data_IF_685294179480
#
_entry.id   IF_685294179480
#
_cell.length_a   1.000
_cell.length_b   1.000
_cell.length_c   1.000
_cell.angle_alpha   90.00
_cell.angle_beta   90.00
_cell.angle_gamma   90.00
#
_symmetry.space_group_name_H-M   'P 1'
#
loop_
_entity.id
_entity.type
_entity.pdbx_description
1 polymer ?
2 polymer ?
3 non-polymer ?
4 non-polymer ?
5 water ?
#
loop_
_entity_poly.entity_id
_entity_poly.type
_entity_poly.pdbx_seq_one_letter_code
_entity_poly.pdbx_strand_id
2 'polyribonucleotide' 'AA' ?
#
# COMPACT_ATOMS: atom_id res chain seq x y z
N UNK A 1 3.34 -8.36 23.61
CA UNK A 1 2.85 -8.50 22.24
C UNK A 1 1.69 -7.57 21.92
N UNK A 2 0.77 -7.29 22.89
CA UNK A 2 -0.39 -6.43 22.61
C UNK A 2 -0.01 -5.03 22.12
N UNK A 3 1.02 -4.44 22.73
CA UNK A 3 1.50 -3.11 22.35
C UNK A 3 2.17 -3.15 20.96
N UNK A 4 2.94 -4.22 20.65
CA UNK A 4 3.56 -4.43 19.34
C UNK A 4 2.49 -4.73 18.25
N UNK A 5 1.31 -5.21 18.62
CA UNK A 5 0.22 -5.47 17.67
C UNK A 5 -0.74 -4.29 17.45
N UNK A 6 -0.42 -3.11 17.98
CA UNK A 6 -1.22 -1.92 17.68
C UNK A 6 -0.95 -1.53 16.21
N UNK A 7 -1.81 -0.72 15.64
CA UNK A 7 -1.66 -0.25 14.25
C UNK A 7 -1.56 1.27 14.18
N UNK A 8 -0.66 1.80 13.34
CA UNK A 8 -0.49 3.25 13.16
C UNK A 8 -1.16 3.66 11.87
N UNK A 9 -2.40 4.14 12.00
CA UNK A 9 -3.16 4.56 10.84
C UNK A 9 -2.73 5.94 10.39
N UNK A 10 -2.50 6.10 9.07
CA UNK A 10 -2.18 7.40 8.46
C UNK A 10 -2.94 7.63 7.17
N UNK A 11 -3.30 8.89 6.92
CA UNK A 11 -3.75 9.37 5.63
C UNK A 11 -3.01 10.67 5.38
N UNK A 12 -2.49 10.82 4.16
CA UNK A 12 -1.81 12.01 3.68
C UNK A 12 -2.65 12.60 2.57
N UNK A 13 -2.45 13.91 2.33
CA UNK A 13 -2.96 14.62 1.16
C UNK A 13 -1.72 15.32 0.64
N UNK A 14 -1.51 15.28 -0.68
CA UNK A 14 -0.33 15.84 -1.33
C UNK A 14 -0.75 16.77 -2.47
N UNK A 15 0.23 17.41 -3.12
CA UNK A 15 -0.01 18.28 -4.28
C UNK A 15 -0.07 17.50 -5.62
N UNK A 16 0.04 16.17 -5.56
CA UNK A 16 -0.03 15.29 -6.71
C UNK A 16 0.63 13.95 -6.41
N UNK A 17 0.76 13.07 -7.42
CA UNK A 17 1.37 11.74 -7.25
C UNK A 17 2.80 11.65 -7.74
N UNK A 18 3.48 12.79 -8.01
CA UNK A 18 4.87 12.78 -8.49
C UNK A 18 5.79 12.93 -7.29
N UNK A 19 6.46 11.83 -6.89
CA UNK A 19 7.36 11.83 -5.73
C UNK A 19 8.55 12.80 -5.91
N UNK A 20 8.97 13.09 -7.16
CA UNK A 20 10.08 14.00 -7.42
C UNK A 20 9.72 15.48 -7.22
N UNK A 21 8.45 15.86 -7.46
CA UNK A 21 7.99 17.25 -7.35
C UNK A 21 7.07 17.52 -6.16
N UNK A 22 6.03 16.68 -5.98
CA UNK A 22 4.99 16.94 -5.01
C UNK A 22 5.42 16.82 -3.55
N UNK A 23 4.65 17.52 -2.71
CA UNK A 23 4.89 17.66 -1.29
C UNK A 23 3.64 17.29 -0.50
N UNK A 24 3.83 17.06 0.81
CA UNK A 24 2.72 16.73 1.72
C UNK A 24 2.08 18.03 2.18
N UNK A 25 0.75 18.13 2.04
CA UNK A 25 -0.04 19.29 2.46
C UNK A 25 -0.95 18.97 3.65
N UNK A 26 -1.22 17.68 3.96
CA UNK A 26 -2.03 17.35 5.14
C UNK A 26 -1.70 15.97 5.67
N UNK A 27 -1.77 15.80 6.98
CA UNK A 27 -1.49 14.49 7.59
C UNK A 27 -2.33 14.31 8.82
N UNK A 28 -2.86 13.11 9.03
CA UNK A 28 -3.59 12.75 10.24
C UNK A 28 -3.10 11.36 10.67
N UNK A 29 -3.11 11.10 11.98
CA UNK A 29 -2.70 9.81 12.50
C UNK A 29 -3.69 9.33 13.56
N UNK A 30 -3.95 8.01 13.58
CA UNK A 30 -4.87 7.40 14.52
C UNK A 30 -4.29 6.04 14.98
N UNK A 31 -4.47 5.67 16.28
CA UNK A 31 -3.98 4.38 16.79
C UNK A 31 -5.12 3.45 17.09
N UNK A 32 -5.04 2.21 16.59
CA UNK A 32 -5.99 1.18 16.99
C UNK A 32 -5.21 0.05 17.66
N UNK A 33 -5.89 -0.76 18.43
CA UNK A 33 -5.26 -1.96 18.96
C UNK A 33 -5.34 -3.03 17.81
N UNK A 34 -4.87 -4.24 18.13
CA UNK A 34 -4.85 -5.44 17.25
C UNK A 34 -6.21 -5.72 16.55
N UNK A 35 -7.31 -5.55 17.31
CA UNK A 35 -8.67 -5.84 16.88
C UNK A 35 -9.43 -4.68 16.29
N UNK A 36 -8.73 -3.58 15.90
CA UNK A 36 -9.30 -2.39 15.28
C UNK A 36 -10.11 -1.54 16.27
N UNK A 37 -9.89 -1.71 17.60
CA UNK A 37 -10.57 -0.86 18.60
C UNK A 37 -9.85 0.46 18.63
N UNK A 38 -10.61 1.57 18.69
CA UNK A 38 -10.02 2.93 18.67
C UNK A 38 -9.25 3.17 19.97
N UNK A 39 -7.96 3.48 19.89
CA UNK A 39 -7.19 3.76 21.10
C UNK A 39 -7.01 5.25 21.29
N UNK A 40 -6.50 5.96 20.26
CA UNK A 40 -6.17 7.38 20.41
C UNK A 40 -6.14 8.12 19.08
N UNK A 41 -6.63 9.36 19.07
CA UNK A 41 -6.62 10.20 17.89
C UNK A 41 -5.34 11.04 18.01
N UNK A 42 -4.54 11.04 16.97
CA UNK A 42 -3.29 11.79 16.91
C UNK A 42 -3.49 13.14 16.27
N UNK A 43 -2.39 13.85 16.00
CA UNK A 43 -2.50 15.16 15.37
C UNK A 43 -3.15 15.11 13.98
N UNK A 44 -3.66 16.26 13.54
CA UNK A 44 -4.28 16.43 12.24
C UNK A 44 -3.75 17.79 11.80
N UNK A 45 -2.65 17.80 11.03
CA UNK A 45 -1.93 19.01 10.64
C UNK A 45 -1.94 19.31 9.14
N UNK A 46 -2.10 20.61 8.80
CA UNK A 46 -2.05 21.11 7.44
C UNK A 46 -0.66 21.75 7.33
N UNK A 47 0.16 21.24 6.40
CA UNK A 47 1.56 21.65 6.23
C UNK A 47 1.70 22.75 5.17
N UNK A 48 2.40 23.84 5.54
CA UNK A 48 2.68 24.98 4.68
C UNK A 48 3.58 24.55 3.49
N UNK A 49 3.14 24.85 2.26
CA UNK A 49 3.88 24.56 1.03
C UNK A 49 3.83 25.81 0.12
N UNK A 50 4.80 25.98 -0.80
CA UNK A 50 4.81 27.21 -1.64
C UNK A 50 3.60 27.45 -2.53
N UNK A 51 3.30 28.74 -2.81
CA UNK A 51 2.19 29.14 -3.69
C UNK A 51 2.44 28.69 -5.14
N UNK A 52 3.72 28.62 -5.58
CA UNK A 52 4.08 28.19 -6.95
C UNK A 52 3.62 26.75 -7.16
N UNK A 53 3.92 25.88 -6.18
CA UNK A 53 3.55 24.47 -6.22
C UNK A 53 2.03 24.35 -6.26
N UNK A 54 1.31 25.09 -5.39
CA UNK A 54 -0.15 25.06 -5.33
C UNK A 54 -0.84 25.51 -6.63
N UNK A 55 -0.33 26.60 -7.25
CA UNK A 55 -0.90 27.13 -8.50
C UNK A 55 -0.58 26.23 -9.71
N UNK A 56 0.56 25.51 -9.67
CA UNK A 56 0.97 24.59 -10.73
C UNK A 56 0.45 23.14 -10.52
N UNK A 57 -0.51 22.92 -9.59
CA UNK A 57 -1.08 21.59 -9.32
C UNK A 57 -1.96 21.10 -10.46
N UNK A 58 -2.33 19.82 -10.40
CA UNK A 58 -3.21 19.17 -11.38
C UNK A 58 -4.62 19.77 -11.28
N UNK A 59 -5.43 19.62 -12.35
CA UNK A 59 -6.80 20.13 -12.36
C UNK A 59 -7.66 19.39 -11.33
N UNK A 60 -7.39 18.08 -11.11
CA UNK A 60 -8.06 17.29 -10.08
C UNK A 60 -7.68 17.84 -8.70
N UNK A 61 -6.38 18.10 -8.50
CA UNK A 61 -5.85 18.59 -7.25
C UNK A 61 -6.34 20.00 -6.90
N UNK A 62 -6.25 20.95 -7.83
CA UNK A 62 -6.68 22.34 -7.60
C UNK A 62 -8.16 22.43 -7.20
N UNK A 63 -9.02 21.66 -7.88
CA UNK A 63 -10.46 21.65 -7.62
C UNK A 63 -10.83 20.99 -6.28
N UNK A 64 -10.38 19.74 -6.06
CA UNK A 64 -10.68 18.98 -4.82
C UNK A 64 -10.11 19.67 -3.58
N UNK A 65 -8.84 20.10 -3.62
CA UNK A 65 -8.23 20.79 -2.47
C UNK A 65 -8.78 22.22 -2.31
N UNK A 66 -9.24 22.82 -3.42
CA UNK A 66 -9.88 24.13 -3.37
C UNK A 66 -11.23 24.06 -2.69
N UNK A 67 -12.11 23.16 -3.19
CA UNK A 67 -13.49 22.94 -2.69
C UNK A 67 -13.52 22.50 -1.24
N UNK A 68 -12.57 21.64 -0.82
CA UNK A 68 -12.51 21.13 0.56
C UNK A 68 -12.05 22.17 1.58
N UNK A 69 -11.38 23.23 1.11
CA UNK A 69 -10.83 24.30 1.94
C UNK A 69 -9.39 24.04 2.35
N UNK A 70 -8.74 23.02 1.73
CA UNK A 70 -7.35 22.67 2.06
C UNK A 70 -6.33 23.64 1.44
N UNK A 71 -6.49 24.04 0.17
CA UNK A 71 -5.56 24.97 -0.49
C UNK A 71 -5.45 26.28 0.30
N UNK A 72 -6.61 26.81 0.74
CA UNK A 72 -6.68 28.04 1.54
C UNK A 72 -5.95 27.83 2.88
N UNK A 73 -6.23 26.69 3.58
CA UNK A 73 -5.61 26.35 4.86
C UNK A 73 -4.08 26.15 4.77
N UNK A 74 -3.58 25.67 3.60
CA UNK A 74 -2.14 25.47 3.35
C UNK A 74 -1.45 26.83 3.25
N UNK A 75 -2.05 27.76 2.45
CA UNK A 75 -1.53 29.13 2.24
C UNK A 75 -1.43 29.92 3.55
N UNK A 76 -2.36 29.70 4.49
CA UNK A 76 -2.39 30.36 5.80
C UNK A 76 -1.62 29.56 6.89
N UNK A 77 -1.04 28.39 6.57
CA UNK A 77 -0.38 27.57 7.59
C UNK A 77 0.97 28.11 8.02
N UNK A 78 1.27 27.89 9.30
CA UNK A 78 2.54 28.22 9.93
C UNK A 78 3.27 26.93 10.40
N UNK A 79 2.82 25.72 9.93
CA UNK A 79 3.45 24.44 10.27
C UNK A 79 4.36 24.03 9.12
N UNK A 80 5.67 23.87 9.37
CA UNK A 80 6.57 23.38 8.33
C UNK A 80 6.52 21.84 8.33
N UNK A 81 7.17 21.23 7.36
CA UNK A 81 7.26 19.77 7.28
C UNK A 81 7.97 19.22 8.53
N UNK A 82 9.14 19.79 8.87
CA UNK A 82 9.95 19.40 10.04
C UNK A 82 9.12 19.50 11.33
N UNK A 83 8.30 20.56 11.49
CA UNK A 83 7.46 20.71 12.69
C UNK A 83 6.38 19.61 12.75
N UNK A 84 5.74 19.30 11.61
CA UNK A 84 4.72 18.25 11.53
C UNK A 84 5.34 16.88 11.83
N UNK A 85 6.53 16.60 11.26
CA UNK A 85 7.23 15.35 11.53
C UNK A 85 7.49 15.17 13.02
N UNK A 86 7.97 16.23 13.69
CA UNK A 86 8.24 16.17 15.12
C UNK A 86 6.96 15.85 15.90
N UNK A 87 5.85 16.51 15.56
CA UNK A 87 4.58 16.23 16.26
C UNK A 87 4.11 14.79 16.08
N UNK A 88 4.15 14.26 14.83
CA UNK A 88 3.73 12.88 14.55
C UNK A 88 4.67 11.85 15.14
N UNK A 89 5.97 12.09 15.08
CA UNK A 89 6.94 11.16 15.70
C UNK A 89 6.71 11.13 17.21
N UNK A 90 6.58 12.33 17.84
CA UNK A 90 6.33 12.36 19.28
C UNK A 90 5.11 11.57 19.64
N UNK A 91 4.00 11.77 18.87
CA UNK A 91 2.74 11.07 19.19
C UNK A 91 2.90 9.55 19.08
N UNK A 92 3.44 9.01 17.95
CA UNK A 92 3.59 7.54 17.83
C UNK A 92 4.61 6.98 18.86
N UNK A 93 5.62 7.76 19.28
CA UNK A 93 6.57 7.23 20.31
C UNK A 93 5.86 7.02 21.65
N UNK A 94 4.79 7.79 21.93
CA UNK A 94 4.01 7.68 23.15
C UNK A 94 3.00 6.55 23.08
N UNK A 95 2.69 6.05 21.88
CA UNK A 95 1.65 5.07 21.64
C UNK A 95 2.09 3.66 21.31
N UNK A 96 3.31 3.48 20.82
CA UNK A 96 3.75 2.20 20.33
C UNK A 96 5.21 1.99 20.63
N UNK A 97 5.62 0.72 20.78
CA UNK A 97 7.06 0.44 20.96
C UNK A 97 7.80 0.66 19.64
N UNK A 98 9.11 1.01 19.67
CA UNK A 98 9.82 1.32 18.43
C UNK A 98 10.03 0.15 17.48
N UNK A 99 9.88 0.47 16.19
CA UNK A 99 10.08 -0.43 15.06
C UNK A 99 9.26 -1.69 15.05
N UNK A 100 8.08 -1.73 15.72
CA UNK A 100 7.25 -2.94 15.76
C UNK A 100 5.84 -2.82 15.19
N UNK A 101 5.26 -1.61 15.08
CA UNK A 101 3.89 -1.43 14.62
C UNK A 101 3.83 -0.99 13.16
N UNK A 102 2.88 -1.54 12.37
CA UNK A 102 2.82 -1.17 10.95
C UNK A 102 2.02 0.09 10.66
N UNK A 103 2.36 0.73 9.54
CA UNK A 103 1.60 1.84 8.96
C UNK A 103 0.32 1.19 8.39
N UNK A 104 -0.83 1.82 8.57
CA UNK A 104 -2.11 1.28 8.09
C UNK A 104 -2.95 2.33 7.35
N UNK A 105 -3.68 1.90 6.30
CA UNK A 105 -4.55 2.76 5.51
C UNK A 105 -4.92 2.18 4.14
N UNK A 106 -5.59 2.98 3.28
CA UNK A 106 -5.98 2.52 1.94
C UNK A 106 -4.86 2.82 0.98
N UNK A 107 -4.28 1.78 0.31
CA UNK A 107 -3.14 1.94 -0.61
C UNK A 107 -2.07 2.79 0.05
N UNK A 108 -1.82 2.49 1.36
CA UNK A 108 -0.93 3.23 2.25
C UNK A 108 0.54 3.13 1.80
N UNK A 109 0.85 2.23 0.87
CA UNK A 109 2.16 2.18 0.20
C UNK A 109 2.47 3.54 -0.49
N UNK A 110 1.46 4.26 -1.00
CA UNK A 110 1.68 5.58 -1.64
C UNK A 110 2.05 6.60 -0.55
N UNK A 111 1.32 6.61 0.57
CA UNK A 111 1.62 7.47 1.72
C UNK A 111 3.01 7.15 2.23
N UNK A 112 3.36 5.84 2.35
CA UNK A 112 4.70 5.40 2.77
C UNK A 112 5.79 5.98 1.85
N UNK A 113 5.56 6.01 0.52
CA UNK A 113 6.53 6.58 -0.42
C UNK A 113 6.85 8.06 -0.04
N UNK A 114 5.82 8.86 0.20
CA UNK A 114 6.00 10.27 0.61
C UNK A 114 6.63 10.39 2.00
N UNK A 115 6.22 9.52 2.95
CA UNK A 115 6.76 9.57 4.32
C UNK A 115 8.19 9.09 4.36
N UNK A 116 8.56 8.07 3.55
CA UNK A 116 9.95 7.60 3.48
C UNK A 116 10.86 8.77 3.02
N UNK A 117 10.38 9.59 2.10
CA UNK A 117 11.16 10.71 1.57
C UNK A 117 11.13 11.93 2.51
N UNK A 118 9.93 12.38 2.92
CA UNK A 118 9.75 13.61 3.70
C UNK A 118 9.66 13.48 5.22
N UNK A 119 9.41 12.30 5.78
CA UNK A 119 9.37 12.11 7.23
C UNK A 119 10.08 10.79 7.58
N UNK A 120 11.37 10.66 7.20
CA UNK A 120 12.09 9.38 7.46
C UNK A 120 12.17 8.94 8.92
N UNK A 121 12.23 9.89 9.89
CA UNK A 121 12.33 9.54 11.31
C UNK A 121 11.02 8.97 11.80
N UNK A 122 9.89 9.46 11.28
CA UNK A 122 8.57 8.94 11.61
C UNK A 122 8.46 7.48 11.11
N UNK A 123 8.92 7.22 9.86
CA UNK A 123 8.88 5.87 9.30
C UNK A 123 9.81 4.90 10.03
N UNK A 124 10.95 5.39 10.53
CA UNK A 124 11.88 4.56 11.31
C UNK A 124 11.27 4.06 12.63
N UNK A 125 10.24 4.76 13.19
CA UNK A 125 9.54 4.28 14.41
C UNK A 125 8.64 3.08 14.13
N UNK A 126 8.19 2.94 12.88
CA UNK A 126 7.27 1.88 12.47
C UNK A 126 8.02 0.66 11.95
N UNK A 127 7.33 -0.50 11.89
CA UNK A 127 7.90 -1.73 11.33
C UNK A 127 7.98 -1.59 9.79
N UNK A 128 8.61 -2.58 9.13
CA UNK A 128 8.74 -2.70 7.67
C UNK A 128 7.39 -2.96 6.99
N UNK A 129 6.58 -3.79 7.62
CA UNK A 129 5.29 -4.21 7.07
C UNK A 129 4.24 -3.14 7.17
N UNK A 130 3.25 -3.19 6.26
CA UNK A 130 2.09 -2.32 6.25
C UNK A 130 0.83 -3.17 6.35
N UNK A 131 -0.28 -2.50 6.62
CA UNK A 131 -1.60 -3.09 6.61
C UNK A 131 -2.37 -2.25 5.61
N UNK A 132 -2.45 -2.78 4.39
CA UNK A 132 -3.14 -2.11 3.31
C UNK A 132 -4.56 -2.63 3.23
N UNK A 133 -5.51 -1.82 3.64
CA UNK A 133 -6.95 -2.14 3.61
C UNK A 133 -7.40 -2.38 2.15
N UNK A 134 -6.74 -1.72 1.15
CA UNK A 134 -7.13 -1.90 -0.26
C UNK A 134 -6.75 -3.29 -0.82
N UNK A 135 -5.81 -4.00 -0.16
CA UNK A 135 -5.56 -5.40 -0.49
C UNK A 135 -6.80 -6.20 -0.08
N UNK A 136 -7.34 -5.94 1.13
CA UNK A 136 -8.51 -6.65 1.64
C UNK A 136 -9.73 -6.30 0.79
N UNK A 137 -9.85 -5.02 0.36
CA UNK A 137 -10.89 -4.58 -0.55
C UNK A 137 -10.84 -5.41 -1.84
N UNK A 138 -9.67 -5.47 -2.47
CA UNK A 138 -9.51 -6.22 -3.73
C UNK A 138 -9.82 -7.71 -3.56
N UNK A 139 -9.50 -8.31 -2.40
CA UNK A 139 -9.85 -9.71 -2.14
C UNK A 139 -11.36 -9.83 -1.88
N UNK A 140 -11.96 -8.82 -1.21
CA UNK A 140 -13.41 -8.85 -0.95
C UNK A 140 -14.19 -8.82 -2.26
N UNK A 141 -13.83 -7.90 -3.16
CA UNK A 141 -14.44 -7.73 -4.48
C UNK A 141 -14.48 -9.03 -5.22
N UNK A 142 -13.35 -9.76 -5.22
CA UNK A 142 -13.23 -11.07 -5.89
C UNK A 142 -13.92 -12.25 -5.19
N UNK A 143 -13.59 -12.49 -3.93
CA UNK A 143 -14.07 -13.68 -3.21
C UNK A 143 -15.39 -13.56 -2.49
N UNK A 144 -15.80 -12.32 -2.13
CA UNK A 144 -17.02 -12.06 -1.37
C UNK A 144 -17.81 -10.96 -2.08
N UNK A 145 -18.17 -11.17 -3.36
CA UNK A 145 -18.87 -10.12 -4.12
C UNK A 145 -20.16 -9.59 -3.51
N UNK A 146 -20.97 -10.43 -2.85
CA UNK A 146 -22.20 -10.00 -2.21
C UNK A 146 -21.86 -8.99 -1.10
N UNK A 147 -21.01 -9.40 -0.13
CA UNK A 147 -20.56 -8.56 0.99
C UNK A 147 -19.93 -7.27 0.50
N UNK A 148 -19.16 -7.33 -0.60
CA UNK A 148 -18.53 -6.16 -1.20
C UNK A 148 -19.53 -5.03 -1.54
N UNK A 149 -20.73 -5.39 -2.03
CA UNK A 149 -21.77 -4.43 -2.38
C UNK A 149 -22.37 -3.73 -1.15
N UNK A 150 -22.34 -4.39 0.04
CA UNK A 150 -22.83 -3.81 1.29
C UNK A 150 -21.80 -2.87 1.94
N UNK A 151 -20.51 -2.89 1.51
CA UNK A 151 -19.53 -1.99 2.12
C UNK A 151 -19.97 -0.53 1.85
N UNK A 152 -19.90 0.35 2.87
CA UNK A 152 -20.31 1.74 2.65
C UNK A 152 -19.39 2.42 1.66
N UNK A 153 -19.97 3.28 0.84
CA UNK A 153 -19.20 4.10 -0.08
C UNK A 153 -18.37 5.12 0.74
N UNK A 154 -17.16 5.47 0.27
CA UNK A 154 -16.33 6.46 0.94
C UNK A 154 -17.03 7.82 0.73
N UNK A 155 -17.51 8.41 1.85
CA UNK A 155 -18.25 9.66 1.84
C UNK A 155 -17.41 10.89 2.11
N UNK A 156 -16.17 10.71 2.55
CA UNK A 156 -15.33 11.84 2.95
C UNK A 156 -14.74 12.56 1.76
N UNK A 157 -14.59 13.89 1.90
CA UNK A 157 -13.82 14.65 0.90
C UNK A 157 -12.36 14.33 1.27
N UNK A 158 -11.39 14.76 0.45
CA UNK A 158 -9.98 14.45 0.71
C UNK A 158 -9.39 15.29 1.86
N UNK A 159 -9.85 15.02 3.10
CA UNK A 159 -9.38 15.62 4.35
C UNK A 159 -8.88 14.44 5.22
N UNK A 160 -7.58 14.46 5.59
CA UNK A 160 -6.83 13.39 6.27
C UNK A 160 -7.54 12.71 7.43
N UNK A 161 -8.07 13.47 8.38
CA UNK A 161 -8.74 12.86 9.53
C UNK A 161 -9.98 12.08 9.14
N UNK A 162 -10.83 12.63 8.28
CA UNK A 162 -12.06 11.93 7.87
C UNK A 162 -11.74 10.68 7.02
N UNK A 163 -10.77 10.79 6.10
CA UNK A 163 -10.37 9.69 5.23
C UNK A 163 -9.82 8.51 6.02
N UNK A 164 -9.02 8.79 7.04
CA UNK A 164 -8.40 7.74 7.82
C UNK A 164 -9.42 6.98 8.69
N UNK A 165 -10.46 7.68 9.20
CA UNK A 165 -11.54 7.06 9.99
C UNK A 165 -12.35 6.15 9.09
N UNK A 166 -12.56 6.57 7.82
CA UNK A 166 -13.23 5.74 6.83
C UNK A 166 -12.43 4.49 6.49
N UNK A 167 -11.08 4.57 6.45
CA UNK A 167 -10.29 3.35 6.19
C UNK A 167 -10.45 2.33 7.31
N UNK A 168 -10.52 2.81 8.59
CA UNK A 168 -10.72 1.93 9.74
C UNK A 168 -12.10 1.27 9.63
N UNK A 169 -13.12 2.08 9.31
CA UNK A 169 -14.48 1.57 9.14
C UNK A 169 -14.49 0.49 8.06
N UNK A 170 -13.79 0.72 6.94
CA UNK A 170 -13.71 -0.28 5.87
C UNK A 170 -13.08 -1.60 6.33
N UNK A 171 -11.90 -1.55 6.99
CA UNK A 171 -11.27 -2.79 7.42
C UNK A 171 -12.12 -3.47 8.49
N UNK A 172 -12.78 -2.67 9.36
CA UNK A 172 -13.70 -3.23 10.38
C UNK A 172 -14.86 -3.94 9.68
N UNK A 173 -15.38 -3.36 8.60
CA UNK A 173 -16.45 -3.97 7.81
C UNK A 173 -15.99 -5.37 7.30
N UNK A 174 -14.75 -5.49 6.75
CA UNK A 174 -14.27 -6.80 6.26
C UNK A 174 -14.08 -7.79 7.40
N UNK A 175 -13.49 -7.32 8.54
CA UNK A 175 -13.30 -8.18 9.71
C UNK A 175 -14.63 -8.76 10.16
N UNK A 176 -15.67 -7.90 10.15
CA UNK A 176 -17.00 -8.28 10.58
C UNK A 176 -17.76 -9.18 9.61
N UNK A 177 -17.55 -9.02 8.28
CA UNK A 177 -18.35 -9.75 7.30
C UNK A 177 -17.65 -10.83 6.45
N UNK A 178 -16.33 -10.76 6.19
CA UNK A 178 -15.67 -11.75 5.30
C UNK A 178 -14.60 -12.57 6.00
N UNK A 179 -14.33 -12.29 7.28
CA UNK A 179 -13.40 -13.10 8.06
C UNK A 179 -14.21 -14.09 8.88
N UNK A 180 -13.62 -15.24 9.16
CA UNK A 180 -14.20 -16.42 9.82
C UNK A 180 -14.69 -16.15 11.23
N UNK B 1 -15.74 -7.78 -15.40
CA UNK B 1 -15.95 -9.22 -15.23
C UNK B 1 -14.73 -9.92 -14.64
N UNK B 2 -14.53 -11.19 -15.01
CA UNK B 2 -13.41 -12.04 -14.54
C UNK B 2 -12.03 -11.55 -15.01
N UNK B 3 -11.92 -11.04 -16.24
CA UNK B 3 -10.68 -10.52 -16.85
C UNK B 3 -10.06 -9.37 -16.00
N UNK B 4 -10.88 -8.37 -15.64
CA UNK B 4 -10.46 -7.22 -14.81
C UNK B 4 -10.04 -7.68 -13.41
N UNK B 5 -10.57 -8.84 -12.96
CA UNK B 5 -10.26 -9.43 -11.66
C UNK B 5 -9.04 -10.37 -11.68
N UNK B 6 -8.19 -10.33 -12.74
CA UNK B 6 -6.95 -11.12 -12.72
C UNK B 6 -5.94 -10.39 -11.82
N UNK B 7 -4.85 -11.07 -11.48
CA UNK B 7 -3.80 -10.49 -10.63
C UNK B 7 -2.48 -10.65 -11.34
N UNK B 8 -1.64 -9.63 -11.27
CA UNK B 8 -0.29 -9.66 -11.85
C UNK B 8 0.71 -9.90 -10.70
N UNK B 9 1.09 -11.17 -10.52
CA UNK B 9 2.02 -11.54 -9.46
C UNK B 9 3.45 -11.26 -9.86
N UNK B 10 4.23 -10.71 -8.93
CA UNK B 10 5.66 -10.46 -9.15
C UNK B 10 6.44 -10.78 -7.89
N UNK B 11 7.73 -11.04 -8.09
CA UNK B 11 8.70 -11.15 -7.01
C UNK B 11 9.98 -10.53 -7.54
N UNK B 12 10.57 -9.64 -6.77
CA UNK B 12 11.78 -8.94 -7.13
C UNK B 12 12.85 -9.14 -6.08
N UNK B 13 14.11 -9.17 -6.50
CA UNK B 13 15.25 -9.21 -5.59
C UNK B 13 16.01 -7.92 -5.86
N UNK B 14 16.32 -7.15 -4.81
CA UNK B 14 17.08 -5.89 -4.94
C UNK B 14 18.36 -6.00 -4.11
N UNK B 15 19.27 -5.03 -4.27
CA UNK B 15 20.49 -4.96 -3.46
C UNK B 15 20.13 -4.42 -2.04
N UNK B 16 18.99 -3.74 -1.91
CA UNK B 16 18.50 -3.20 -0.65
C UNK B 16 17.21 -2.40 -0.78
N UNK B 17 16.77 -1.77 0.30
CA UNK B 17 15.52 -1.00 0.35
C UNK B 17 15.67 0.52 0.08
N UNK B 18 16.90 1.03 -0.19
CA UNK B 18 17.12 2.46 -0.49
C UNK B 18 16.77 2.69 -1.97
N UNK B 19 15.64 3.35 -2.23
CA UNK B 19 15.18 3.64 -3.59
C UNK B 19 16.16 4.52 -4.39
N UNK B 20 16.92 5.40 -3.71
CA UNK B 20 17.87 6.30 -4.39
C UNK B 20 19.15 5.59 -4.85
N UNK B 21 19.60 4.53 -4.14
CA UNK B 21 20.85 3.83 -4.47
C UNK B 21 20.72 2.37 -4.92
N UNK B 22 19.81 1.57 -4.32
CA UNK B 22 19.70 0.15 -4.66
C UNK B 22 19.02 -0.14 -6.00
N UNK B 23 19.33 -1.31 -6.59
CA UNK B 23 18.79 -1.72 -7.90
C UNK B 23 18.15 -3.11 -7.86
N UNK B 24 17.36 -3.41 -8.89
CA UNK B 24 16.68 -4.70 -9.08
C UNK B 24 17.69 -5.68 -9.68
N UNK B 25 17.96 -6.80 -8.98
CA UNK B 25 18.89 -7.86 -9.40
C UNK B 25 18.16 -8.98 -10.14
N UNK B 26 16.95 -9.32 -9.68
CA UNK B 26 16.16 -10.41 -10.24
C UNK B 26 14.68 -10.06 -10.24
N UNK B 27 13.93 -10.62 -11.19
CA UNK B 27 12.49 -10.39 -11.27
C UNK B 27 11.81 -11.54 -11.98
N UNK B 28 10.60 -11.85 -11.55
CA UNK B 28 9.76 -12.86 -12.15
C UNK B 28 8.34 -12.35 -12.13
N UNK B 29 7.50 -12.84 -13.03
CA UNK B 29 6.10 -12.42 -13.12
C UNK B 29 5.21 -13.57 -13.61
N UNK B 30 3.97 -13.63 -13.11
CA UNK B 30 2.98 -14.61 -13.60
C UNK B 30 1.58 -14.08 -13.35
N UNK B 31 0.59 -14.58 -14.12
CA UNK B 31 -0.79 -14.11 -14.00
C UNK B 31 -1.65 -15.18 -13.37
N UNK B 32 -2.52 -14.79 -12.41
CA UNK B 32 -3.50 -15.71 -11.87
C UNK B 32 -4.86 -15.13 -12.20
N UNK B 33 -5.91 -15.94 -12.06
CA UNK B 33 -7.27 -15.44 -12.16
C UNK B 33 -7.64 -14.96 -10.73
N UNK B 34 -8.87 -14.50 -10.53
CA UNK B 34 -9.37 -14.03 -9.22
C UNK B 34 -9.25 -15.09 -8.09
N UNK B 35 -9.28 -16.40 -8.44
CA UNK B 35 -9.19 -17.52 -7.51
C UNK B 35 -7.78 -18.13 -7.39
N UNK B 36 -6.74 -17.36 -7.82
CA UNK B 36 -5.33 -17.76 -7.68
C UNK B 36 -4.89 -18.94 -8.57
N UNK B 37 -5.69 -19.35 -9.58
CA UNK B 37 -5.22 -20.41 -10.50
C UNK B 37 -4.26 -19.71 -11.48
N UNK B 38 -3.07 -20.27 -11.69
CA UNK B 38 -2.07 -19.69 -12.59
C UNK B 38 -2.53 -19.84 -14.04
N UNK B 39 -2.74 -18.72 -14.73
CA UNK B 39 -3.16 -18.68 -16.12
C UNK B 39 -1.94 -18.71 -17.04
N UNK B 40 -0.88 -17.96 -16.70
CA UNK B 40 0.34 -17.91 -17.53
C UNK B 40 1.56 -17.55 -16.69
N UNK B 41 2.70 -18.19 -16.97
CA UNK B 41 3.97 -17.90 -16.30
C UNK B 41 4.80 -17.01 -17.22
N UNK B 42 5.27 -15.90 -16.67
CA UNK B 42 6.14 -14.96 -17.37
C UNK B 42 7.58 -15.38 -17.17
N UNK B 43 8.53 -14.56 -17.62
CA UNK B 43 9.95 -14.94 -17.48
C UNK B 43 10.54 -14.72 -16.08
N UNK B 44 11.67 -15.39 -15.79
CA UNK B 44 12.45 -15.22 -14.57
C UNK B 44 13.77 -14.65 -15.10
N UNK B 45 13.99 -13.35 -14.91
CA UNK B 45 15.17 -12.67 -15.47
C UNK B 45 16.11 -12.16 -14.40
N UNK B 46 17.42 -12.37 -14.58
CA UNK B 46 18.46 -11.85 -13.70
C UNK B 46 18.91 -10.55 -14.42
N UNK B 47 18.78 -9.40 -13.76
CA UNK B 47 19.08 -8.11 -14.36
C UNK B 47 20.51 -7.66 -14.01
N UNK B 48 21.23 -7.11 -15.02
CA UNK B 48 22.62 -6.65 -14.85
C UNK B 48 22.76 -5.43 -13.90
N UNK B 49 24.01 -5.19 -13.43
CA UNK B 49 24.35 -4.09 -12.53
C UNK B 49 25.58 -3.33 -13.04
N UNK B 78 20.54 -13.83 -18.43
CA UNK B 78 20.85 -12.48 -17.94
C UNK B 78 20.52 -11.41 -19.00
N UNK B 79 20.06 -10.20 -18.54
CA UNK B 79 19.57 -9.16 -19.44
C UNK B 79 19.66 -7.73 -18.80
N UNK B 80 19.47 -6.65 -19.61
CA UNK B 80 19.48 -5.28 -19.09
C UNK B 80 18.08 -4.91 -18.58
N UNK B 81 18.03 -3.94 -17.66
CA UNK B 81 16.78 -3.46 -17.05
C UNK B 81 15.72 -3.06 -18.07
N UNK B 82 16.12 -2.27 -19.10
CA UNK B 82 15.17 -1.79 -20.12
C UNK B 82 14.58 -2.92 -20.96
N UNK B 83 15.36 -3.97 -21.25
CA UNK B 83 14.88 -5.13 -22.04
C UNK B 83 13.97 -6.00 -21.16
N UNK B 84 14.31 -6.17 -19.86
CA UNK B 84 13.47 -6.91 -18.90
C UNK B 84 12.09 -6.25 -18.83
N UNK B 85 12.05 -4.90 -18.74
CA UNK B 85 10.79 -4.15 -18.73
C UNK B 85 9.97 -4.42 -20.01
N UNK B 86 10.63 -4.48 -21.19
CA UNK B 86 9.92 -4.76 -22.45
C UNK B 86 9.35 -6.17 -22.40
N UNK B 87 10.17 -7.15 -21.96
CA UNK B 87 9.75 -8.55 -21.83
C UNK B 87 8.54 -8.70 -20.89
N UNK B 88 8.57 -8.02 -19.73
CA UNK B 88 7.47 -8.08 -18.75
C UNK B 88 6.22 -7.34 -19.24
N UNK B 89 6.39 -6.15 -19.86
CA UNK B 89 5.24 -5.38 -20.37
C UNK B 89 4.52 -6.10 -21.52
N UNK B 90 5.27 -6.75 -22.41
CA UNK B 90 4.70 -7.51 -23.52
C UNK B 90 3.89 -8.68 -22.97
N UNK B 91 4.46 -9.36 -21.95
CA UNK B 91 3.82 -10.49 -21.28
C UNK B 91 2.49 -10.10 -20.62
N UNK B 92 2.43 -8.98 -19.87
CA UNK B 92 1.18 -8.59 -19.21
C UNK B 92 0.18 -7.95 -20.20
N UNK B 93 0.66 -7.27 -21.26
CA UNK B 93 -0.23 -6.69 -22.28
C UNK B 93 -1.08 -7.78 -22.97
N UNK B 94 -0.50 -8.98 -23.18
CA UNK B 94 -1.22 -10.08 -23.80
C UNK B 94 -2.08 -10.90 -22.79
N UNK B 95 -1.97 -10.65 -21.46
CA UNK B 95 -2.72 -11.37 -20.43
C UNK B 95 -3.74 -10.55 -19.64
N UNK B 96 -3.57 -9.21 -19.53
CA UNK B 96 -4.48 -8.39 -18.73
C UNK B 96 -4.90 -7.10 -19.44
N UNK B 97 -6.10 -6.55 -19.18
CA UNK B 97 -6.49 -5.29 -19.81
C UNK B 97 -5.75 -4.10 -19.19
N UNK B 98 -5.49 -3.01 -19.95
CA UNK B 98 -4.73 -1.88 -19.38
C UNK B 98 -5.34 -1.13 -18.19
N UNK B 99 -4.52 -0.94 -17.15
CA UNK B 99 -4.84 -0.22 -15.93
C UNK B 99 -5.83 -0.85 -14.96
N UNK B 100 -6.21 -2.14 -15.15
CA UNK B 100 -7.25 -2.77 -14.31
C UNK B 100 -6.77 -3.73 -13.21
N UNK B 101 -5.74 -4.52 -13.50
CA UNK B 101 -5.27 -5.57 -12.61
C UNK B 101 -4.20 -5.11 -11.64
N UNK B 102 -4.25 -5.53 -10.36
CA UNK B 102 -3.25 -5.05 -9.39
C UNK B 102 -2.02 -5.91 -9.37
N UNK B 103 -0.94 -5.33 -8.86
CA UNK B 103 0.32 -6.06 -8.61
C UNK B 103 0.01 -6.96 -7.37
N UNK B 104 0.55 -8.19 -7.31
CA UNK B 104 0.32 -9.13 -6.21
C UNK B 104 1.61 -9.79 -5.79
N UNK B 105 1.75 -10.06 -4.49
CA UNK B 105 2.95 -10.70 -3.96
C UNK B 105 3.17 -10.51 -2.48
N UNK B 106 4.29 -11.04 -1.95
CA UNK B 106 4.69 -10.94 -0.54
C UNK B 106 5.35 -9.58 -0.34
N UNK B 107 4.91 -8.73 0.60
CA UNK B 107 5.50 -7.37 0.77
C UNK B 107 5.75 -6.68 -0.63
N UNK B 108 4.72 -6.76 -1.49
CA UNK B 108 4.80 -6.23 -2.85
C UNK B 108 4.78 -4.68 -2.85
N UNK B 109 4.51 -4.02 -1.70
CA UNK B 109 4.63 -2.56 -1.60
C UNK B 109 6.11 -2.15 -1.80
N UNK B 110 7.05 -2.99 -1.30
CA UNK B 110 8.50 -2.78 -1.48
C UNK B 110 8.82 -2.88 -2.98
N UNK B 111 8.28 -3.92 -3.65
CA UNK B 111 8.48 -4.16 -5.09
C UNK B 111 7.89 -3.02 -5.94
N UNK B 112 6.67 -2.55 -5.60
CA UNK B 112 6.00 -1.48 -6.33
C UNK B 112 6.84 -0.18 -6.35
N UNK B 113 7.47 0.17 -5.21
CA UNK B 113 8.30 1.38 -5.12
C UNK B 113 9.43 1.35 -6.17
N UNK B 114 10.11 0.19 -6.30
CA UNK B 114 11.20 0.03 -7.28
C UNK B 114 10.68 -0.06 -8.72
N UNK B 115 9.52 -0.72 -8.94
CA UNK B 115 8.90 -0.81 -10.27
C UNK B 115 8.36 0.56 -10.72
N UNK B 116 7.81 1.38 -9.83
CA UNK B 116 7.33 2.72 -10.22
C UNK B 116 8.51 3.57 -10.73
N UNK B 117 9.69 3.43 -10.10
CA UNK B 117 10.90 4.15 -10.48
C UNK B 117 11.59 3.58 -11.72
N UNK B 118 11.92 2.26 -11.69
CA UNK B 118 12.73 1.60 -12.73
C UNK B 118 11.95 0.92 -13.87
N UNK B 119 10.63 0.68 -13.74
CA UNK B 119 9.81 0.11 -14.80
C UNK B 119 8.49 0.89 -14.87
N UNK B 120 8.54 2.21 -15.12
CA UNK B 120 7.31 3.01 -15.16
C UNK B 120 6.34 2.67 -16.28
N UNK B 121 6.82 2.15 -17.43
CA UNK B 121 5.93 1.78 -18.53
C UNK B 121 5.21 0.47 -18.22
N UNK B 122 5.90 -0.48 -17.54
CA UNK B 122 5.27 -1.72 -17.07
C UNK B 122 4.16 -1.33 -16.07
N UNK B 123 4.46 -0.44 -15.09
CA UNK B 123 3.47 0.00 -14.10
C UNK B 123 2.28 0.74 -14.70
N UNK B 124 2.46 1.45 -15.83
CA UNK B 124 1.36 2.12 -16.55
C UNK B 124 0.26 1.10 -16.96
N UNK B 125 0.64 -0.17 -17.22
CA UNK B 125 -0.34 -1.21 -17.57
C UNK B 125 -1.18 -1.72 -16.36
N UNK B 126 -0.75 -1.48 -15.11
CA UNK B 126 -1.45 -1.99 -13.93
C UNK B 126 -2.23 -0.94 -13.16
N UNK B 127 -3.06 -1.42 -12.22
CA UNK B 127 -3.81 -0.56 -11.29
C UNK B 127 -2.79 -0.05 -10.24
N UNK B 128 -3.17 0.99 -9.50
CA UNK B 128 -2.32 1.53 -8.42
C UNK B 128 -2.45 0.69 -7.12
N UNK B 129 -3.49 -0.17 -7.00
CA UNK B 129 -3.71 -0.96 -5.80
C UNK B 129 -2.87 -2.19 -5.88
N UNK B 130 -2.59 -2.80 -4.73
CA UNK B 130 -1.81 -4.03 -4.64
C UNK B 130 -2.56 -5.08 -3.83
N UNK B 131 -2.20 -6.34 -4.05
CA UNK B 131 -2.69 -7.48 -3.27
C UNK B 131 -1.45 -7.94 -2.54
N UNK B 132 -1.20 -7.33 -1.41
CA UNK B 132 -0.03 -7.58 -0.59
C UNK B 132 -0.32 -8.75 0.38
N UNK B 133 0.31 -9.92 0.14
CA UNK B 133 0.07 -11.09 0.97
C UNK B 133 0.53 -10.83 2.41
N UNK B 134 1.58 -10.00 2.63
CA UNK B 134 2.02 -9.80 4.01
C UNK B 134 1.03 -8.91 4.84
N UNK B 135 0.10 -8.18 4.19
CA UNK B 135 -0.95 -7.48 4.91
C UNK B 135 -1.83 -8.55 5.53
N UNK B 136 -2.21 -9.55 4.70
CA UNK B 136 -3.07 -10.65 5.14
C UNK B 136 -2.40 -11.38 6.30
N UNK B 137 -1.09 -11.60 6.22
CA UNK B 137 -0.31 -12.25 7.28
C UNK B 137 -0.38 -11.45 8.59
N UNK B 138 -0.24 -10.10 8.52
CA UNK B 138 -0.34 -9.24 9.71
C UNK B 138 -1.73 -9.34 10.36
N UNK B 139 -2.80 -9.53 9.57
CA UNK B 139 -4.15 -9.72 10.08
C UNK B 139 -4.30 -11.16 10.63
N UNK B 140 -3.70 -12.17 9.97
CA UNK B 140 -3.76 -13.54 10.48
C UNK B 140 -3.11 -13.64 11.87
N UNK B 141 -1.94 -13.05 12.00
CA UNK B 141 -1.15 -13.06 13.22
C UNK B 141 -1.92 -12.50 14.44
N UNK B 142 -2.69 -11.43 14.16
CA UNK B 142 -3.47 -10.74 15.17
C UNK B 142 -4.78 -11.44 15.47
N UNK B 143 -5.60 -11.68 14.44
CA UNK B 143 -6.96 -12.19 14.61
C UNK B 143 -7.08 -13.71 14.71
N UNK B 144 -6.13 -14.49 14.13
CA UNK B 144 -6.19 -15.96 14.10
C UNK B 144 -4.83 -16.51 14.50
N UNK B 145 -4.36 -16.22 15.71
CA UNK B 145 -3.00 -16.66 16.09
C UNK B 145 -2.74 -18.18 16.03
N UNK B 146 -3.78 -19.02 16.26
CA UNK B 146 -3.60 -20.49 16.17
C UNK B 146 -3.34 -20.91 14.74
N UNK B 147 -4.13 -20.34 13.78
CA UNK B 147 -3.96 -20.62 12.35
C UNK B 147 -2.63 -20.07 11.86
N UNK B 148 -2.19 -18.91 12.38
CA UNK B 148 -0.92 -18.34 11.98
C UNK B 148 0.26 -19.29 12.31
N UNK B 149 0.22 -19.94 13.50
CA UNK B 149 1.27 -20.89 13.92
C UNK B 149 1.48 -22.04 12.94
N UNK B 150 0.43 -22.52 12.24
CA UNK B 150 0.58 -23.61 11.26
C UNK B 150 0.48 -23.12 9.81
N UNK B 151 0.64 -21.80 9.57
CA UNK B 151 0.65 -21.27 8.22
C UNK B 151 1.93 -21.75 7.54
N UNK B 152 1.89 -22.10 6.22
CA UNK B 152 3.13 -22.52 5.52
C UNK B 152 4.04 -21.33 5.22
N UNK B 157 14.32 -19.62 -1.42
CA UNK B 157 13.89 -19.87 -2.81
C UNK B 157 15.03 -19.58 -3.78
N UNK B 158 15.33 -20.53 -4.68
CA UNK B 158 16.43 -20.37 -5.63
C UNK B 158 16.10 -19.42 -6.78
N UNK B 159 14.81 -19.22 -7.10
CA UNK B 159 14.37 -18.31 -8.15
C UNK B 159 13.24 -17.42 -7.64
N UNK B 160 13.08 -16.23 -8.25
CA UNK B 160 11.99 -15.31 -7.91
C UNK B 160 10.62 -15.90 -8.32
N UNK B 161 10.57 -16.73 -9.36
CA UNK B 161 9.33 -17.37 -9.81
C UNK B 161 8.86 -18.41 -8.76
N UNK B 162 9.81 -19.06 -8.07
CA UNK B 162 9.49 -20.00 -6.99
C UNK B 162 8.90 -19.26 -5.79
N UNK B 163 9.42 -18.03 -5.48
CA UNK B 163 8.90 -17.20 -4.39
C UNK B 163 7.46 -16.80 -4.65
N UNK B 164 7.07 -16.55 -5.91
CA UNK B 164 5.69 -16.22 -6.27
C UNK B 164 4.80 -17.41 -5.96
N UNK B 165 5.21 -18.62 -6.38
CA UNK B 165 4.44 -19.84 -6.14
C UNK B 165 4.21 -20.03 -4.62
N UNK B 166 5.24 -19.80 -3.80
CA UNK B 166 5.14 -19.87 -2.33
C UNK B 166 4.16 -18.82 -1.78
N UNK B 167 4.17 -17.58 -2.32
CA UNK B 167 3.27 -16.52 -1.87
C UNK B 167 1.82 -16.81 -2.22
N UNK B 168 1.57 -17.43 -3.37
CA UNK B 168 0.20 -17.84 -3.76
C UNK B 168 -0.32 -18.90 -2.75
N UNK B 169 0.52 -19.90 -2.42
CA UNK B 169 0.17 -20.95 -1.45
C UNK B 169 -0.12 -20.35 -0.07
N UNK B 170 0.67 -19.34 0.34
CA UNK B 170 0.41 -18.66 1.61
C UNK B 170 -0.96 -17.96 1.54
N UNK B 171 -1.25 -17.24 0.43
CA UNK B 171 -2.53 -16.53 0.29
C UNK B 171 -3.74 -17.50 0.22
N UNK B 172 -3.60 -18.60 -0.51
CA UNK B 172 -4.65 -19.63 -0.60
C UNK B 172 -4.89 -20.18 0.81
N UNK B 173 -3.81 -20.36 1.60
CA UNK B 173 -3.89 -20.83 2.98
C UNK B 173 -4.75 -19.87 3.83
N UNK B 174 -4.54 -18.54 3.72
CA UNK B 174 -5.37 -17.61 4.46
C UNK B 174 -6.77 -17.68 3.94
N UNK B 175 -6.99 -17.79 2.59
CA UNK B 175 -8.39 -17.89 2.13
C UNK B 175 -9.15 -19.04 2.84
N UNK B 176 -8.54 -20.22 2.89
CA UNK B 176 -9.14 -21.43 3.48
C UNK B 176 -9.23 -21.40 4.98
N UNK B 177 -8.26 -20.77 5.67
CA UNK B 177 -8.22 -20.84 7.13
C UNK B 177 -8.75 -19.64 7.92
N UNK B 178 -8.78 -18.43 7.36
CA UNK B 178 -9.25 -17.27 8.15
C UNK B 178 -10.37 -16.48 7.50
N UNK B 179 -10.63 -16.68 6.19
CA UNK B 179 -11.74 -15.98 5.53
C UNK B 179 -12.97 -16.87 5.69
N UNK B 180 -14.16 -16.24 5.67
CA UNK B 180 -15.47 -16.87 5.94
C UNK B 180 -15.73 -18.17 5.15
X LIG D 1 -7.70 11.64 0.34
X LIG E 1 -5.25 8.51 1.07
#
# INVERSE_FOLDING_TARGET
GAMAQRMVWVDLEMTGLDIEKDQIIEMACLITDSDLNILAEGPNLIIKQPDELLDSMSDWCKEHHGKSGLTKAVKESTITLQQAEYEFLSFVRQQTPPGLCPLAGNSVHEDKKFLDKYMPQFMKHLHYRIIDVSTVKELCRRWYPEEYEFAPKKAASHRALDAISESIKELQFYRNNIFK
GAMAQRMVWVDLEMTGLDIEKDQIIEMACLITDSDLNILAEGPNLIIKQPDELLDSMSDWCKEHHGKSGLTKAVKESTITLQQAEYEFLSFVRQQTPPGLCPLAGNSVHEDKKFLDKYMPQFMKHLHYRIIDVSTVKELCRRWYPEEYEFAPKKAASHRALDAISESIKELQFYRNNIFK
ZN ZN
MG MG
#
